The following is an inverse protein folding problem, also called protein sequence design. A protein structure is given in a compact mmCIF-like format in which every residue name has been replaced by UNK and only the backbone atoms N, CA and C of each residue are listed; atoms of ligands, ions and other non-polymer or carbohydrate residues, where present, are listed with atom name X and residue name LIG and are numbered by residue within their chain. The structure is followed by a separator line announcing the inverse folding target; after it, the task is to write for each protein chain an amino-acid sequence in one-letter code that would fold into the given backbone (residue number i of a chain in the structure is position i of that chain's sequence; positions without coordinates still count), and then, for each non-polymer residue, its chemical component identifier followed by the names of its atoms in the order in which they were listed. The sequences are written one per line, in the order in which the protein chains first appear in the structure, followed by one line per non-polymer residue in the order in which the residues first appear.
data_IF_938226825338
#
_entry.id   IF_938226825338
#
_cell.length_a   1.000
_cell.length_b   1.000
_cell.length_c   1.000
_cell.angle_alpha   90.00
_cell.angle_beta   90.00
_cell.angle_gamma   90.00
#
_symmetry.space_group_name_H-M   'P 1'
#
loop_
_entity.id
_entity.type
_entity.pdbx_description
1 polymer ?
#
# COMPACT_ATOMS: atom_id res chain seq x y z
N UNK A 1 28.64 -32.17 58.52
CA UNK A 1 28.21 -33.55 58.05
C UNK A 1 28.36 -33.35 56.45
N UNK A 2 29.51 -34.59 56.24
CA UNK A 2 29.42 -35.59 55.64
C UNK A 2 29.33 -35.45 54.20
N UNK A 3 30.35 -36.14 53.24
CA UNK A 3 31.16 -37.25 53.49
C UNK A 3 32.42 -37.11 51.89
N UNK A 4 33.46 -37.52 51.60
CA UNK A 4 34.05 -38.59 51.05
C UNK A 4 34.29 -38.00 49.60
N UNK A 5 35.11 -38.04 48.85
CA UNK A 5 36.55 -38.64 48.67
C UNK A 5 36.06 -39.91 47.56
N UNK A 6 37.36 -39.67 46.44
CA UNK A 6 38.16 -40.90 45.74
C UNK A 6 37.00 -40.82 44.06
N UNK A 7 37.45 -41.27 42.87
CA UNK A 7 38.82 -41.44 42.29
C UNK A 7 39.58 -41.03 41.46
N UNK A 8 40.25 -40.43 41.17
CA UNK A 8 41.91 -40.52 40.67
C UNK A 8 41.81 -41.75 39.38
N UNK A 9 42.68 -41.31 38.11
CA UNK A 9 43.48 -42.38 37.65
C UNK A 9 44.15 -41.76 36.69
N UNK A 10 44.74 -40.92 36.44
CA UNK A 10 46.04 -41.18 35.46
C UNK A 10 46.14 -40.86 33.93
N UNK A 11 46.62 -39.68 33.75
CA UNK A 11 48.36 -40.02 33.34
C UNK A 11 48.88 -39.78 31.84
N UNK A 12 49.89 -39.57 31.47
CA UNK A 12 50.63 -38.53 30.49
C UNK A 12 50.72 -38.83 29.47
N UNK A 13 51.88 -38.08 28.59
CA UNK A 13 52.78 -37.65 27.43
C UNK A 13 52.64 -37.69 26.63
N UNK A 14 53.27 -36.68 25.95
CA UNK A 14 54.29 -36.44 25.46
C UNK A 14 54.85 -35.41 24.94
N UNK A 15 55.86 -34.49 25.11
CA UNK A 15 56.31 -33.27 24.18
C UNK A 15 56.40 -33.26 23.10
N UNK A 16 56.31 -32.47 22.13
CA UNK A 16 57.45 -31.74 21.51
C UNK A 16 57.17 -30.49 20.56
N UNK A 17 58.39 -29.50 20.49
CA UNK A 17 58.50 -28.81 20.16
C UNK A 17 58.97 -28.39 18.53
N UNK A 18 58.35 -27.97 17.92
CA UNK A 18 59.66 -27.39 16.35
C UNK A 18 58.67 -26.46 15.74
N UNK A 19 59.21 -25.10 15.76
CA UNK A 19 59.25 -23.87 14.59
C UNK A 19 59.66 -24.65 13.52
N UNK A 20 59.11 -23.89 12.16
CA UNK A 20 59.56 -24.09 10.72
C UNK A 20 58.86 -24.00 9.75
N UNK A 21 58.90 -22.92 9.26
CA UNK A 21 58.66 -22.29 7.64
C UNK A 21 57.89 -22.65 6.59
N UNK A 22 57.68 -21.54 6.07
CA UNK A 22 56.95 -21.92 4.68
C UNK A 22 55.99 -22.79 4.21
N UNK A 23 55.36 -21.94 2.91
CA UNK A 23 54.42 -22.13 1.42
C UNK A 23 52.98 -23.41 1.80
N UNK A 24 52.51 -22.03 0.99
CA UNK A 24 51.19 -22.31 -0.09
C UNK A 24 50.64 -23.85 0.35
N UNK A 25 48.39 -23.49 0.68
CA UNK A 25 47.92 -23.90 -0.37
C UNK A 25 46.36 -23.72 0.56
N UNK A 26 45.63 -23.07 -0.27
CA UNK A 26 44.20 -23.28 -0.55
C UNK A 26 43.14 -23.98 0.70
N UNK A 27 42.21 -23.38 1.65
CA UNK A 27 41.04 -23.57 1.60
C UNK A 27 40.36 -23.89 3.08
N UNK A 28 39.45 -23.59 3.59
CA UNK A 28 38.11 -23.79 4.68
C UNK A 28 38.69 -23.28 5.76
N UNK A 29 38.27 -22.70 6.44
CA UNK A 29 37.84 -22.18 7.70
C UNK A 29 36.47 -21.68 8.00
N UNK A 30 36.07 -21.85 8.87
CA UNK A 30 34.59 -21.87 9.09
C UNK A 30 34.72 -20.70 10.29
N UNK A 31 33.85 -19.51 10.38
CA UNK A 31 33.49 -18.45 10.91
C UNK A 31 32.72 -17.31 10.37
N UNK A 32 31.48 -17.06 11.34
CA UNK A 32 30.95 -16.85 12.13
C UNK A 32 29.54 -17.26 12.04
N UNK A 33 28.62 -17.42 12.65
CA UNK A 33 27.03 -17.51 12.89
C UNK A 33 27.17 -15.71 13.64
N UNK A 34 26.57 -14.76 12.65
CA UNK A 34 25.70 -13.99 13.01
C UNK A 34 24.14 -14.33 12.86
N UNK A 35 23.43 -14.40 13.45
CA UNK A 35 21.76 -14.79 13.68
C UNK A 35 21.38 -12.45 12.85
N UNK A 36 21.00 -13.38 11.83
CA UNK A 36 20.02 -11.92 11.24
C UNK A 36 18.57 -12.76 11.05
N UNK A 37 17.68 -11.76 11.84
CA UNK A 37 16.53 -11.47 12.17
C UNK A 37 15.88 -12.29 10.75
N UNK A 38 15.03 -13.16 10.48
CA UNK A 38 14.23 -13.34 9.25
C UNK A 38 13.36 -12.14 8.90
N UNK A 39 14.12 -11.06 8.11
CA UNK A 39 12.48 -10.15 7.21
C UNK A 39 12.55 -11.60 6.57
N UNK A 40 10.75 -11.73 6.33
CA UNK A 40 9.49 -12.21 5.63
C UNK A 40 10.18 -10.78 4.42
N UNK A 41 10.38 -11.38 3.50
CA UNK A 41 10.30 -10.73 1.88
C UNK A 41 9.00 -11.39 1.37
N UNK A 42 7.75 -10.68 1.61
CA UNK A 42 6.90 -11.26 0.16
C UNK A 42 7.51 -11.25 -0.82
N UNK A 43 7.33 -11.98 -1.73
CA UNK A 43 7.08 -11.55 -3.08
C UNK A 43 6.28 -10.75 -3.68
N UNK A 44 6.94 -9.67 -5.03
CA UNK A 44 5.98 -9.38 -5.04
C UNK A 44 4.76 -9.53 -6.13
N UNK A 45 3.56 -9.16 -5.88
CA UNK A 45 2.27 -9.68 -6.48
C UNK A 45 2.50 -10.15 -8.11
N UNK A 46 2.04 -10.76 -8.58
CA UNK A 46 2.46 -11.35 -10.02
C UNK A 46 1.06 -11.03 -10.54
N UNK A 47 0.71 -9.89 -10.91
CA UNK A 47 -0.77 -9.43 -11.58
C UNK A 47 -0.45 -10.09 -13.15
N UNK A 48 -1.64 -11.28 -13.24
CA UNK A 48 -1.81 -11.73 -14.68
C UNK A 48 -1.53 -10.66 -15.67
N UNK A 49 -0.86 -11.31 -16.97
CA UNK A 49 -0.88 -10.00 -17.91
C UNK A 49 -1.85 -9.85 -18.81
N UNK A 50 -2.02 -8.61 -18.95
CA UNK A 50 -3.33 -8.39 -19.39
C UNK A 50 -3.70 -9.29 -20.40
N UNK A 51 -5.55 -9.73 -20.46
CA UNK A 51 -6.31 -10.75 -21.35
C UNK A 51 -6.82 -9.83 -22.27
N UNK A 52 -7.38 -10.18 -23.72
CA UNK A 52 -8.67 -9.73 -24.35
C UNK A 52 -9.79 -8.99 -23.59
N UNK A 53 -10.24 -9.52 -22.22
CA UNK A 53 -11.35 -8.88 -21.68
C UNK A 53 -10.92 -7.57 -21.12
N UNK A 54 -9.58 -6.95 -21.13
CA UNK A 54 -9.24 -5.55 -20.71
C UNK A 54 -9.47 -5.14 -21.76
N UNK A 55 -10.02 -4.90 -22.78
CA UNK A 55 -10.35 -3.69 -24.08
C UNK A 55 -11.28 -3.52 -23.40
N UNK A 56 -11.90 -3.25 -21.96
CA UNK A 56 -12.87 -2.46 -21.20
C UNK A 56 -12.39 -2.07 -20.15
N UNK A 57 -10.54 -2.02 -19.96
CA UNK A 57 -10.07 -1.40 -19.03
C UNK A 57 -10.06 0.39 -19.00
N UNK A 58 -10.47 1.06 -17.96
CA UNK A 58 -10.36 3.08 -18.21
C UNK A 58 -8.60 3.02 -19.06
N UNK A 59 -8.63 4.34 -18.94
CA UNK A 59 -7.19 4.92 -18.94
C UNK A 59 -6.54 5.07 -17.95
N UNK A 60 -5.18 5.03 -18.12
CA UNK A 60 -4.38 5.28 -16.79
C UNK A 60 -4.95 6.86 -16.59
N UNK A 61 -4.76 7.02 -15.16
CA UNK A 61 -5.40 8.16 -14.61
C UNK A 61 -6.66 8.27 -14.41
N UNK A 62 -7.55 7.99 -15.35
CA UNK A 62 -9.22 7.83 -15.24
C UNK A 62 -9.50 8.18 -13.96
N UNK A 63 -10.68 9.27 -13.30
CA UNK A 63 -10.94 9.27 -12.21
C UNK A 63 -12.31 8.35 -11.70
N UNK A 64 -12.22 7.53 -10.54
CA UNK A 64 -13.55 6.99 -10.31
C UNK A 64 -15.07 7.56 -10.34
N UNK A 65 -14.19 9.11 -10.12
CA UNK A 65 -16.05 9.94 -10.07
C UNK A 65 -16.32 10.12 -11.36
N UNK A 66 -15.23 9.78 -12.25
CA UNK A 66 -16.13 10.06 -14.05
C UNK A 66 -16.93 8.63 -14.66
N UNK A 67 -16.70 7.68 -13.40
CA UNK A 67 -17.03 6.04 -13.54
C UNK A 67 -18.98 6.24 -13.13
N UNK A 68 -18.22 6.37 -11.60
CA UNK A 68 -19.38 6.52 -10.83
C UNK A 68 -20.17 7.56 -10.84
N UNK A 69 -19.87 9.16 -11.68
CA UNK A 69 -20.61 9.95 -11.93
C UNK A 69 -20.36 11.09 -10.76
N UNK A 70 -19.87 12.42 -11.30
CA UNK A 70 -19.37 13.54 -10.24
C UNK A 70 -20.76 13.40 -8.99
N UNK A 71 -22.20 13.29 -9.38
CA UNK A 71 -22.82 13.58 -8.63
C UNK A 71 -23.55 11.62 -8.15
N UNK A 72 -22.92 11.68 -6.90
CA UNK A 72 -23.64 10.93 -5.34
C UNK A 72 -24.60 12.13 -5.39
N UNK A 73 -26.11 12.59 -6.06
CA UNK A 73 -26.82 13.17 -6.07
C UNK A 73 -26.80 14.03 -4.46
N UNK A 74 -27.03 14.97 -4.07
CA UNK A 74 -27.41 14.77 -2.66
C UNK A 74 -28.96 13.81 -2.58
N UNK A 75 -29.18 12.80 -2.99
CA UNK A 75 -30.31 11.99 -2.72
C UNK A 75 -29.43 10.89 -2.81
N UNK A 76 -28.32 10.47 -2.76
CA UNK A 76 -27.73 9.16 -2.38
C UNK A 76 -27.03 9.68 -1.01
N UNK A 77 -26.91 10.52 -0.34
CA UNK A 77 -26.43 10.62 1.18
C UNK A 77 -27.06 10.11 2.06
N UNK A 78 -26.72 8.41 2.26
CA UNK A 78 -27.66 7.96 3.09
C UNK A 78 -28.66 7.09 2.38
N UNK A 79 -28.63 5.68 1.51
CA UNK A 79 -29.96 4.87 1.96
C UNK A 79 -29.86 4.77 3.34
N UNK A 80 -30.65 5.39 4.54
CA UNK A 80 -30.85 4.75 6.01
C UNK A 80 -30.68 3.72 6.35
N UNK A 81 -31.38 2.81 5.58
CA UNK A 81 -31.47 1.55 5.88
C UNK A 81 -30.75 1.01 5.73
N UNK A 82 -29.34 1.45 4.94
CA UNK A 82 -28.25 0.23 4.86
C UNK A 82 -26.80 0.35 6.32
N UNK A 83 -27.18 1.45 7.10
CA UNK A 83 -26.41 1.91 7.77
C UNK A 83 -24.98 2.49 7.76
N UNK A 84 -24.86 3.12 6.61
CA UNK A 84 -23.48 3.41 6.13
C UNK A 84 -23.48 4.81 5.38
N UNK A 85 -22.71 5.94 5.84
CA UNK A 85 -22.49 7.04 4.87
C UNK A 85 -21.64 6.77 3.31
N UNK A 86 -22.81 7.19 2.65
CA UNK A 86 -21.56 7.19 0.91
C UNK A 86 -20.53 8.29 1.17
N UNK A 87 -19.66 7.71 0.85
CA UNK A 87 -18.59 8.98 0.22
C UNK A 87 -17.65 9.02 -0.90
N UNK A 88 -17.81 10.61 -1.29
CA UNK A 88 -16.91 11.13 -2.60
C UNK A 88 -15.08 10.86 -2.30
N UNK A 89 -14.18 11.21 -2.87
CA UNK A 89 -12.93 11.13 -2.48
C UNK A 89 -12.80 12.96 -1.83
N UNK A 90 -13.26 14.04 -2.09
CA UNK A 90 -13.30 15.44 -1.81
C UNK A 90 -13.62 15.31 -0.10
N UNK A 91 -14.78 14.18 -0.04
CA UNK A 91 -15.35 13.93 1.74
C UNK A 91 -13.66 13.82 3.03
N UNK A 92 -12.81 13.02 1.98
CA UNK A 92 -11.53 12.41 2.47
C UNK A 92 -10.60 13.92 2.71
N UNK A 93 -10.85 14.78 2.00
CA UNK A 93 -9.79 16.22 2.49
C UNK A 93 -9.87 16.48 3.53
N UNK A 94 -9.00 16.96 4.78
CA UNK A 94 -9.22 17.74 6.14
C UNK A 94 -9.90 18.59 5.88
N UNK A 95 -10.45 19.48 6.74
CA UNK A 95 -11.18 20.73 6.80
C UNK A 95 -10.77 22.03 6.09
N UNK A 96 -10.55 23.11 5.15
CA UNK A 96 -10.20 23.91 4.75
C UNK A 96 -9.13 23.48 4.03
N UNK A 97 -8.34 22.35 3.38
CA UNK A 97 -7.23 21.87 2.55
C UNK A 97 -8.19 21.82 1.06
N UNK A 98 -7.28 22.98 0.57
CA UNK A 98 -8.20 22.70 -0.78
C UNK A 98 -6.58 22.74 -1.87
N UNK A 99 -7.31 21.76 -3.07
CA UNK A 99 -6.11 21.42 -3.73
C UNK A 99 -6.17 22.12 -5.07
N UNK A 100 -7.59 22.84 -5.64
CA UNK A 100 -7.57 23.70 -6.47
C UNK A 100 -6.58 25.05 -6.03
N UNK A 101 -6.42 25.72 -4.79
CA UNK A 101 -5.78 26.47 -4.48
C UNK A 101 -3.90 26.47 -4.90
N UNK A 102 -3.93 25.40 -4.48
CA UNK A 102 -2.21 24.36 -5.11
C UNK A 102 -1.95 24.96 -6.69
N UNK A 103 -3.40 23.83 -7.53
CA UNK A 103 -3.04 24.12 -9.00
C UNK A 103 -3.30 25.76 -9.27
N UNK A 104 -4.17 26.70 -9.11
CA UNK A 104 -4.40 28.02 -8.86
C UNK A 104 -2.99 28.53 -8.82
N UNK A 105 -1.88 28.34 -8.01
CA UNK A 105 -0.59 29.01 -7.18
C UNK A 105 0.42 28.36 -8.39
N UNK A 106 0.16 27.53 -8.85
CA UNK A 106 1.06 26.99 -9.99
C UNK A 106 0.83 27.12 -11.28
N UNK A 107 -0.02 27.67 -11.79
CA UNK A 107 -0.64 27.27 -12.94
C UNK A 107 0.42 28.02 -13.84
N UNK A 108 0.91 29.10 -13.86
CA UNK A 108 1.37 29.94 -14.74
C UNK A 108 2.81 29.50 -14.70
N UNK A 109 3.25 29.12 -13.46
CA UNK A 109 4.78 28.29 -13.84
C UNK A 109 4.70 26.57 -14.56
N UNK A 110 3.29 25.76 -14.37
CA UNK A 110 3.55 25.04 -15.06
C UNK A 110 3.15 25.66 -16.59
N UNK A 111 2.31 25.87 -17.03
CA UNK A 111 2.56 26.25 -18.85
C UNK A 111 3.28 27.18 -19.01
N UNK A 112 4.15 27.50 -18.17
CA UNK A 112 5.48 28.65 -18.88
C UNK A 112 7.14 26.73 -19.30
N UNK A 113 6.44 26.03 -18.51
CA UNK A 113 7.68 24.89 -17.93
C UNK A 113 7.80 23.83 -19.57
N UNK A 114 8.78 23.72 -19.71
CA UNK A 114 8.40 22.64 -21.14
C UNK A 114 8.84 21.36 -20.56
N UNK A 115 7.55 20.59 -21.32
CA UNK A 115 7.98 19.09 -20.73
C UNK A 115 9.00 18.33 -21.31
N UNK A 116 9.15 17.21 -19.93
CA UNK A 116 10.54 16.36 -20.17
C UNK A 116 11.72 17.73 -19.41
N UNK A 117 11.62 18.51 -19.21
CA UNK A 117 12.43 19.27 -18.55
C UNK A 117 13.21 19.47 -17.02
N UNK A 118 14.41 19.74 -17.15
CA UNK A 118 14.67 19.18 -15.42
C UNK A 118 13.85 19.83 -14.20
N UNK A 119 13.33 21.56 -15.13
CA UNK A 119 12.67 22.34 -14.34
C UNK A 119 11.32 21.57 -14.00
N UNK A 120 10.66 20.73 -14.59
CA UNK A 120 9.52 20.02 -14.64
C UNK A 120 9.64 19.30 -13.85
N UNK A 121 10.75 18.51 -13.43
CA UNK A 121 10.49 17.59 -12.51
C UNK A 121 11.00 18.62 -11.08
N UNK A 122 11.29 19.38 -10.66
CA UNK A 122 11.71 20.10 -9.79
C UNK A 122 10.31 20.85 -9.62
N UNK A 123 9.67 21.70 -10.44
CA UNK A 123 7.84 21.64 -10.45
C UNK A 123 7.54 20.78 -9.74
N UNK A 124 7.17 19.57 -10.25
CA UNK A 124 6.35 18.44 -10.09
C UNK A 124 6.78 18.45 -8.78
N UNK A 125 8.09 18.13 -7.99
CA UNK A 125 8.05 17.80 -6.94
C UNK A 125 7.62 18.83 -5.84
N UNK A 126 7.33 20.27 -5.93
CA UNK A 126 7.07 21.14 -5.49
C UNK A 126 5.67 21.25 -5.49
N UNK A 127 4.80 20.64 -6.45
CA UNK A 127 3.47 20.68 -6.39
C UNK A 127 3.25 19.85 -5.60
N UNK A 128 4.05 18.58 -5.88
CA UNK A 128 3.48 17.37 -4.98
C UNK A 128 3.67 17.55 -3.75
N UNK A 129 4.78 17.88 -3.39
CA UNK A 129 5.15 17.91 -2.19
C UNK A 129 4.09 19.24 -1.05
N UNK A 130 3.50 19.75 -2.01
CA UNK A 130 2.30 20.99 -1.37
C UNK A 130 0.98 19.93 -0.73
N UNK A 131 0.39 19.30 -2.26
CA UNK A 131 -0.49 18.10 -2.39
C UNK A 131 -0.25 16.90 -0.88
N UNK A 132 0.64 16.44 -1.02
CA UNK A 132 0.70 15.54 0.02
C UNK A 132 1.73 16.12 1.35
N UNK A 133 1.17 17.18 1.93
CA UNK A 133 1.07 18.13 3.17
C UNK A 133 0.25 18.20 3.76
N UNK A 134 -1.00 17.76 3.49
CA UNK A 134 -2.32 17.24 4.33
C UNK A 134 -2.38 16.03 5.24
N UNK A 135 -2.88 16.10 6.19
CA UNK A 135 -3.41 15.15 6.93
C UNK A 135 -4.20 14.37 6.55
N UNK A 136 -5.02 13.22 7.00
CA UNK A 136 -6.32 12.84 7.02
C UNK A 136 -7.38 13.68 7.54
N UNK A 137 -8.46 13.62 7.51
CA UNK A 137 -9.54 14.13 7.62
C UNK A 137 -9.89 13.42 8.83
N UNK A 138 -9.35 14.18 10.28
CA UNK A 138 -10.01 13.15 11.45
C UNK A 138 -11.65 13.68 12.19
N UNK A 139 -12.64 13.87 11.18
CA UNK A 139 -13.94 13.57 11.51
C UNK A 139 -14.39 12.56 11.11
N UNK A 140 -13.59 11.78 10.03
CA UNK A 140 -13.89 10.24 9.28
C UNK A 140 -13.88 9.44 10.71
N UNK A 141 -12.73 9.10 11.25
CA UNK A 141 -12.36 8.28 12.17
C UNK A 141 -14.06 7.20 13.12
N UNK A 142 -13.86 6.49 12.76
CA UNK A 142 -14.84 5.27 13.46
C UNK A 142 -16.32 5.59 12.67
N UNK A 143 -16.39 6.35 11.43
CA UNK A 143 -17.14 6.19 11.00
C UNK A 143 -18.01 5.10 9.93
N UNK A 144 -19.21 4.56 9.78
CA UNK A 144 -19.14 3.40 8.59
C UNK A 144 -20.00 3.88 7.57
N UNK A 145 -18.94 3.34 6.59
CA UNK A 145 -18.51 4.13 4.89
C UNK A 145 -18.62 3.18 4.00
N UNK A 146 -19.14 3.85 3.04
CA UNK A 146 -18.88 2.90 1.42
C UNK A 146 -18.63 4.04 0.91
N UNK A 147 -17.59 3.80 -0.02
CA UNK A 147 -16.73 4.76 -0.83
C UNK A 147 -16.20 3.41 -2.15
N UNK A 148 -16.37 4.27 -3.58
CA UNK A 148 -15.82 3.80 -4.65
C UNK A 148 -14.42 3.97 -4.65
N UNK A 149 -13.40 2.91 -5.72
CA UNK A 149 -11.79 3.42 -6.12
C UNK A 149 -11.49 1.94 -6.57
N UNK A 150 -10.79 1.84 -6.84
CA UNK A 150 -9.83 1.40 -7.93
C UNK A 150 -8.79 0.64 -6.66
N UNK A 151 -8.54 -0.99 -7.30
CA UNK A 151 -7.93 -1.46 -6.17
C UNK A 151 -6.26 -1.65 -6.74
N UNK A 152 -5.19 -1.79 -5.80
CA UNK A 152 -3.96 -1.82 -6.06
C UNK A 152 -3.06 -2.82 -5.03
N UNK A 153 -3.48 -3.84 -5.14
CA UNK A 153 -3.39 -5.10 -4.84
C UNK A 153 -1.88 -5.38 -3.92
N UNK A 154 -1.73 -5.44 -2.78
CA UNK A 154 -0.48 -5.85 -1.98
C UNK A 154 -0.43 -7.06 -1.67
N UNK A 155 -1.53 -8.06 -1.88
CA UNK A 155 -0.88 -9.79 -1.79
C UNK A 155 -2.61 -9.75 -2.65
N UNK A 156 -2.32 -11.51 -2.57
CA UNK A 156 -3.65 -12.40 -2.84
C UNK A 156 -3.82 -13.46 -2.21
N UNK A 157 -5.04 -13.77 -2.12
CA UNK A 157 -5.32 -14.93 -1.36
C UNK A 157 -6.48 -16.10 -2.78
N UNK A 158 -5.20 -16.80 -2.79
CA UNK A 158 -5.82 -17.24 -4.83
C UNK A 158 -5.46 -16.68 -5.64
N UNK A 159 -7.19 -16.89 -6.13
CA UNK A 159 -7.76 -16.00 -6.90
C UNK A 159 -8.28 -14.57 -6.63
N UNK A 160 -8.61 -14.73 -5.46
CA UNK A 160 -8.91 -13.24 -4.76
C UNK A 160 -7.70 -12.38 -4.14
N UNK A 161 -7.87 -10.84 -4.56
CA UNK A 161 -7.44 -9.86 -3.84
C UNK A 161 -7.54 -10.21 -2.46
N UNK A 162 -6.13 -10.04 -2.02
CA UNK A 162 -5.92 -9.90 -0.36
C UNK A 162 -6.09 -8.62 -0.01
N UNK A 163 -5.38 -8.18 0.96
CA UNK A 163 -4.58 -6.96 1.13
C UNK A 163 -4.61 -5.60 0.15
N UNK A 164 -5.30 -4.48 0.02
CA UNK A 164 -4.81 -3.57 -0.91
C UNK A 164 -5.14 -2.08 -0.55
N UNK A 165 -4.20 -1.24 -1.33
CA UNK A 165 -4.58 0.17 -1.34
C UNK A 165 -6.11 0.29 -2.02
N UNK A 166 -7.20 1.12 -1.19
CA UNK A 166 -8.03 1.37 -2.31
C UNK A 166 -7.78 2.98 -2.63
N UNK A 167 -7.74 3.01 -3.91
CA UNK A 167 -7.52 4.25 -4.79
C UNK A 167 -7.95 5.36 -5.55
N UNK A 168 -8.34 6.32 -5.93
CA UNK A 168 -9.37 6.99 -6.76
C UNK A 168 -8.87 7.10 -8.03
N UNK A 169 -7.63 6.60 -8.75
CA UNK A 169 -7.59 6.84 -9.94
C UNK A 169 -7.22 5.54 -10.51
N UNK A 170 -7.35 5.12 -11.66
CA UNK A 170 -7.09 4.07 -12.34
C UNK A 170 -5.51 3.68 -12.71
N UNK A 171 -4.88 2.43 -12.24
CA UNK A 171 -3.55 2.17 -12.39
C UNK A 171 -2.65 3.15 -11.27
N UNK A 172 -2.68 3.84 -10.22
CA UNK A 172 -2.10 4.55 -8.93
C UNK A 172 -1.72 3.26 -8.46
N UNK A 173 -0.28 3.83 -7.74
CA UNK A 173 0.79 3.02 -7.15
C UNK A 173 1.36 1.81 -7.83
N UNK A 174 0.68 1.01 -8.99
CA UNK A 174 1.38 0.35 -10.09
C UNK A 174 2.06 0.84 -11.40
N UNK A 175 1.31 1.68 -11.97
CA UNK A 175 1.89 2.21 -13.23
C UNK A 175 2.21 4.22 -13.19
N UNK A 176 1.36 4.45 -12.10
CA UNK A 176 1.52 6.04 -11.52
C UNK A 176 2.33 6.24 -10.37
N UNK A 177 3.03 7.51 -10.06
CA UNK A 177 2.98 7.48 -8.94
C UNK A 177 2.10 7.43 -7.33
N UNK A 178 1.99 6.96 -6.36
CA UNK A 178 0.92 6.88 -5.65
C UNK A 178 0.11 8.53 -5.00
N UNK A 179 -1.37 8.15 -4.57
CA UNK A 179 -2.16 9.45 -4.22
C UNK A 179 -1.66 10.03 -3.25
N UNK A 180 -1.61 11.42 -2.75
CA UNK A 180 -1.31 11.53 -1.26
C UNK A 180 -2.00 10.40 -0.33
N UNK A 181 -1.62 10.51 1.09
CA UNK A 181 -1.99 9.56 1.86
C UNK A 181 -3.39 9.69 2.36
N UNK A 182 -3.73 10.96 2.44
CA UNK A 182 -5.41 11.42 2.91
C UNK A 182 -5.75 11.50 1.40
N UNK A 183 -5.42 10.54 0.36
CA UNK A 183 -6.20 9.89 -0.67
C UNK A 183 -6.12 8.25 -1.20
N UNK A 184 -5.53 7.46 0.22
CA UNK A 184 -4.80 6.47 -0.11
C UNK A 184 -5.95 5.96 0.85
N UNK A 185 -6.09 4.66 0.90
CA UNK A 185 -7.26 4.17 1.91
C UNK A 185 -6.38 2.48 2.11
N UNK A 186 -5.58 2.11 3.04
CA UNK A 186 -5.48 0.60 3.02
C UNK A 186 -6.55 -0.08 3.79
N UNK A 187 -6.99 -1.20 3.10
CA UNK A 187 -8.46 -2.03 2.86
C UNK A 187 -7.97 -3.06 3.17
N UNK A 188 -8.65 -3.97 4.28
CA UNK A 188 -8.28 -5.62 4.25
C UNK A 188 -9.44 -6.07 4.40
N UNK A 189 -9.78 -6.97 3.49
CA UNK A 189 -11.06 -7.61 3.49
C UNK A 189 -11.46 -8.44 4.08
N UNK A 190 -12.81 -8.76 4.47
CA UNK A 190 -13.36 -10.29 5.08
C UNK A 190 -12.83 -11.14 4.36
N UNK A 191 -12.75 -11.83 5.01
CA UNK A 191 -12.80 -13.60 4.34
C UNK A 191 -13.59 -13.76 3.84
N UNK A 192 -12.97 -14.11 2.39
CA UNK A 192 -13.85 -14.49 0.79
C UNK A 192 -14.80 -13.25 0.46
N UNK A 193 -14.61 -11.76 0.80
CA UNK A 193 -15.47 -11.35 0.41
C UNK A 193 -14.30 -10.00 0.08
N UNK A 194 -14.00 -10.29 -1.19
CA UNK A 194 -12.89 -9.60 -1.51
C UNK A 194 -13.54 -10.13 -3.60
N UNK A 195 -12.85 -9.05 -4.17
CA UNK A 195 -13.03 -9.29 -5.62
C UNK A 195 -11.48 -10.33 -6.30
N UNK A 196 -11.67 -10.55 -7.50
CA UNK A 196 -11.44 -11.35 -8.48
C UNK A 196 -9.90 -10.18 -8.78
N UNK A 197 -9.07 -11.20 -8.72
CA UNK A 197 -7.71 -10.86 -9.47
C UNK A 197 -8.36 -10.55 -10.77
N UNK A 198 -8.67 -11.03 -11.80
CA UNK A 198 -9.34 -10.77 -13.18
C UNK A 198 -9.90 -9.40 -13.13
N UNK A 199 -10.34 -9.11 -11.84
CA UNK A 199 -11.75 -8.08 -11.90
C UNK A 199 -10.79 -6.53 -12.10
N UNK A 200 -9.71 -6.09 -11.38
CA UNK A 200 -9.17 -5.72 -10.49
C UNK A 200 -9.21 -4.08 -11.59
N UNK A 201 -9.60 -4.50 -12.85
CA UNK A 201 -9.39 -2.84 -13.54
C UNK A 201 -10.94 -2.20 -13.74
N UNK A 202 -12.43 -2.64 -12.99
CA UNK A 202 -13.16 -2.25 -12.31
C UNK A 202 -12.90 -1.71 -11.22
N UNK A 203 -13.68 -0.49 -10.79
CA UNK A 203 -13.61 0.09 -9.74
C UNK A 203 -14.66 -0.94 -8.88
N UNK A 204 -14.36 -0.75 -7.26
CA UNK A 204 -15.17 -1.89 -6.65
C UNK A 204 -15.89 -0.46 -5.47
N UNK A 205 -16.64 -1.13 -4.48
CA UNK A 205 -17.67 -0.60 -3.76
C UNK A 205 -16.98 -1.14 -2.43
N UNK A 206 -15.86 -0.58 -1.63
CA UNK A 206 -15.84 -0.74 -0.37
C UNK A 206 -16.50 0.13 1.17
N UNK A 207 -17.58 -1.01 1.62
CA UNK A 207 -18.25 -0.98 2.93
C UNK A 207 -17.42 -1.76 4.03
N UNK A 208 -17.36 -0.45 5.25
CA UNK A 208 -16.80 -0.95 6.21
C UNK A 208 -16.32 0.23 7.23
N UNK A 209 -16.00 0.11 8.79
CA UNK A 209 -15.65 0.97 9.70
C UNK A 209 -14.16 1.84 8.96
N UNK A 210 -14.68 3.48 8.96
CA UNK A 210 -13.30 3.87 8.54
C UNK A 210 -12.37 4.48 10.01
N UNK A 211 -10.78 3.94 10.12
CA UNK A 211 -10.00 4.43 10.95
C UNK A 211 -9.07 5.53 9.83
N UNK A 212 -8.84 6.46 11.10
CA UNK A 212 -7.95 7.93 10.66
C UNK A 212 -6.73 7.30 11.39
N UNK A 213 -5.74 6.78 10.39
CA UNK A 213 -4.63 5.94 11.26
C UNK A 213 -3.36 5.65 9.95
N UNK A 214 -2.34 6.06 10.33
CA UNK A 214 -1.29 6.58 8.95
C UNK A 214 -0.59 5.16 8.99
N UNK A 215 -0.69 4.41 7.73
CA UNK A 215 0.12 3.29 7.35
C UNK A 215 1.72 3.52 6.26
N UNK A 216 2.90 2.68 6.47
CA UNK A 216 3.39 2.83 5.90
C UNK A 216 3.21 1.34 5.12
N UNK A 217 2.45 1.07 3.78
CA UNK A 217 3.05 0.03 3.03
C UNK A 217 4.16 -0.07 1.77
N UNK A 218 4.51 -1.08 1.30
CA UNK A 218 5.38 -1.74 0.22
C UNK A 218 4.89 -0.63 -0.83
N UNK A 219 4.05 -0.41 -1.00
CA UNK A 219 3.40 0.09 -2.83
C UNK A 219 3.28 1.73 -1.86
N UNK A 220 2.97 2.07 -0.92
CA UNK A 220 2.50 3.50 -0.50
C UNK A 220 1.65 4.27 0.81
N UNK A 221 2.17 5.73 1.23
CA UNK A 221 1.36 5.76 2.35
C UNK A 221 -0.02 6.17 2.22
N UNK A 222 -0.80 5.45 3.65
CA UNK A 222 -2.20 5.72 3.57
C UNK A 222 -2.14 6.33 4.71
N UNK A 223 -3.27 7.14 4.51
CA UNK A 223 -4.09 7.67 5.69
C UNK A 223 -5.36 7.51 6.66
N UNK A 224 -5.99 6.45 5.75
CA UNK A 224 -6.51 5.45 6.33
C UNK A 224 -6.94 4.01 6.37
N UNK A 225 -7.42 3.33 6.83
CA UNK A 225 -7.45 1.92 7.19
C UNK A 225 -9.11 1.72 7.21
N UNK A 226 -9.47 0.63 6.69
CA UNK A 226 -10.79 -0.61 6.61
C UNK A 226 -10.20 -1.53 6.75
N UNK A 227 -11.06 -2.27 7.72
CA UNK A 227 -10.55 -3.39 8.16
C UNK A 227 -11.98 -4.61 8.54
N UNK A 228 -11.89 -5.84 7.89
CA UNK A 228 -13.06 -7.00 7.75
C UNK A 228 -14.09 -6.04 7.05
N UNK A 229 -13.17 -5.41 5.60
CA UNK A 229 -13.98 -4.86 4.85
C UNK A 229 -14.89 -5.47 4.05
N UNK A 230 -16.25 -5.54 4.01
CA UNK A 230 -16.92 -5.99 2.51
C UNK A 230 -16.81 -4.97 1.45
N UNK A 231 -16.11 -5.49 0.14
CA UNK A 231 -15.64 -5.38 -1.46
C UNK A 231 -16.59 -5.95 -1.92
N UNK A 232 -17.31 -5.43 -2.78
CA UNK A 232 -18.30 -5.39 -4.49
C UNK A 232 -17.80 -4.78 -5.27
N UNK A 233 -17.81 -5.24 -6.13
CA UNK A 233 -17.69 -4.42 -7.70
C UNK A 233 -18.72 -3.76 -7.81
N UNK A 234 -17.95 -2.34 -8.33
CA UNK A 234 -19.31 -1.17 -8.63
C UNK A 234 -20.05 -1.76 -9.80
N UNK A 235 -21.24 -1.71 -9.51
CA UNK A 235 -22.72 -1.42 -11.12
C UNK A 235 -22.92 -0.53 -10.81
N UNK A 236 -23.10 0.19 -12.23
CA UNK A 236 -23.95 1.17 -12.68
C UNK A 236 -25.52 0.80 -11.89
N UNK A 237 -25.93 1.69 -11.40
CA UNK A 237 -27.70 1.89 -11.25
C UNK A 237 -28.41 1.85 -12.88
N UNK A 238 -28.99 0.81 -12.46
CA UNK A 238 -29.63 0.26 -13.79
C UNK A 238 -30.69 1.55 -14.24
N UNK A 239 -30.56 2.65 -15.27
CA UNK A 239 -31.29 3.28 -15.77
C UNK A 239 -32.64 3.35 -16.10
#
# INVERSE_FOLDING_TARGET
MTHRYIATLLLPCFLLAACGGSDDTQSSDTAAKQTASDSSGSAPVKIPEVNAEQAAAPALGTAVSEIVGSKMDAAGKANPEDGFTDMDWNDLLPEGFKPEQIMAKYQAEIQATEEGSPEERVLYKKVMGEFNSAGANQSLDGKKVRIPGFVAPLDTNGDLVGDFLLVPYYGSCIHSPPPPAHQTVMVEPAEGKSVSLNDIYRPVWVVGEIEVDEIDTDLAKAGYQIKNAKVVPYTQPAH
#
